data_IF_892809158498
#
_entry.id   IF_892809158498
#
_cell.length_a   1.000
_cell.length_b   1.000
_cell.length_c   1.000
_cell.angle_alpha   90.00
_cell.angle_beta   90.00
_cell.angle_gamma   90.00
#
_symmetry.space_group_name_H-M   'P 1'
#
loop_
_entity.id
_entity.type
_entity.pdbx_description
1 polymer ?
#
# COMPACT_ATOMS: atom_id res chain seq x y z
N UNK A 1 -66.41 -10.58 8.43
CA UNK A 1 -65.69 -11.15 9.06
C UNK A 1 -64.92 -11.97 8.65
N UNK A 2 -63.07 -11.50 8.48
CA UNK A 2 -62.08 -12.01 7.87
C UNK A 2 -61.72 -13.00 8.35
N UNK A 3 -61.05 -14.02 7.93
CA UNK A 3 -60.75 -15.15 8.26
C UNK A 3 -58.98 -15.01 8.23
N UNK A 4 -58.44 -14.76 9.70
CA UNK A 4 -57.10 -15.20 9.49
C UNK A 4 -56.85 -16.55 9.34
N UNK A 5 -55.62 -17.14 8.82
CA UNK A 5 -55.14 -17.92 8.95
C UNK A 5 -53.89 -18.32 10.10
N UNK A 6 -54.30 -19.51 10.54
CA UNK A 6 -53.02 -19.85 11.39
C UNK A 6 -51.49 -19.56 11.25
N UNK A 7 -50.59 -19.33 12.35
CA UNK A 7 -49.19 -19.32 11.72
C UNK A 7 -48.59 -20.41 11.59
N UNK A 8 -48.07 -20.63 10.11
CA UNK A 8 -47.52 -21.91 9.56
C UNK A 8 -45.63 -21.85 10.85
N UNK A 9 -46.05 -22.82 11.65
CA UNK A 9 -44.64 -23.07 12.15
C UNK A 9 -43.46 -22.93 12.45
N UNK A 10 -42.59 -21.87 13.19
CA UNK A 10 -41.61 -21.62 13.08
C UNK A 10 -40.33 -23.17 12.87
N UNK A 11 -39.59 -22.71 11.64
CA UNK A 11 -38.45 -24.28 11.52
C UNK A 11 -37.60 -24.06 12.95
N UNK A 12 -37.47 -24.89 13.53
CA UNK A 12 -36.17 -25.32 14.43
C UNK A 12 -34.97 -24.72 14.36
N UNK A 13 -34.51 -23.79 14.59
CA UNK A 13 -32.95 -23.50 14.76
C UNK A 13 -32.21 -24.68 13.78
N UNK A 14 -32.32 -25.72 14.60
CA UNK A 14 -31.25 -27.30 14.14
C UNK A 14 -31.23 -27.09 12.66
N UNK A 15 -32.54 -26.75 11.37
CA UNK A 15 -32.40 -26.99 10.57
C UNK A 15 -31.96 -26.30 9.20
N UNK A 16 -31.14 -24.78 9.35
CA UNK A 16 -30.16 -24.17 9.40
C UNK A 16 -28.62 -24.59 9.52
N UNK A 17 -28.62 -25.85 10.32
CA UNK A 17 -26.74 -26.32 10.78
C UNK A 17 -26.41 -27.64 9.93
N UNK A 18 -26.71 -27.35 8.51
CA UNK A 18 -26.25 -28.33 7.49
C UNK A 18 -25.48 -27.79 6.31
N UNK A 19 -24.40 -27.97 6.30
CA UNK A 19 -23.19 -27.88 5.43
C UNK A 19 -22.25 -26.27 5.62
N UNK A 20 -21.89 -25.96 6.77
CA UNK A 20 -20.92 -25.59 7.14
C UNK A 20 -20.01 -26.19 7.95
N UNK A 21 -19.34 -26.98 6.69
CA UNK A 21 -17.75 -28.15 7.30
C UNK A 21 -17.29 -26.72 8.34
N UNK A 22 -16.97 -27.28 9.37
CA UNK A 22 -16.49 -26.66 10.89
C UNK A 22 -15.73 -25.96 10.16
N UNK A 23 -15.47 -24.51 10.48
CA UNK A 23 -14.34 -23.43 9.52
C UNK A 23 -13.59 -23.95 10.56
N UNK A 24 -12.51 -24.56 9.70
CA UNK A 24 -10.91 -24.32 10.00
C UNK A 24 -10.87 -23.03 10.36
N UNK A 25 -10.71 -22.58 11.18
CA UNK A 25 -10.21 -21.42 11.56
C UNK A 25 -8.85 -20.99 10.77
N UNK A 26 -8.89 -21.09 9.69
CA UNK A 26 -7.77 -20.56 9.00
C UNK A 26 -6.95 -18.89 8.60
N UNK A 27 -5.63 -19.00 8.23
CA UNK A 27 -4.94 -17.56 8.33
C UNK A 27 -6.13 -16.39 8.33
N UNK A 28 -5.68 -15.45 9.03
CA UNK A 28 -6.59 -14.09 8.96
C UNK A 28 -5.23 -13.03 8.50
N UNK A 29 -5.62 -12.48 7.69
CA UNK A 29 -4.57 -11.19 7.09
C UNK A 29 -5.02 -9.98 6.99
N UNK A 30 -4.33 -9.17 7.47
CA UNK A 30 -5.35 -7.55 8.35
C UNK A 30 -4.22 -6.85 7.26
N UNK A 31 -5.10 -6.36 6.18
CA UNK A 31 -4.64 -5.49 5.10
C UNK A 31 -4.46 -5.84 4.03
N UNK A 32 -4.76 -5.12 3.15
CA UNK A 32 -4.79 -6.07 1.38
C UNK A 32 -3.74 -4.83 0.63
N UNK A 33 -2.39 -4.68 1.02
CA UNK A 33 -1.26 -4.14 0.69
C UNK A 33 -0.79 -4.86 -0.18
N UNK A 34 0.24 -5.05 -0.80
CA UNK A 34 0.83 -5.52 -1.49
C UNK A 34 1.82 -6.55 -0.88
N UNK A 35 2.38 -6.19 0.56
CA UNK A 35 2.51 -7.48 1.24
C UNK A 35 1.70 -7.94 2.14
N UNK A 36 0.52 -7.96 2.24
CA UNK A 36 -0.76 -8.57 2.53
C UNK A 36 -1.03 -9.67 1.24
N UNK A 37 -1.69 -8.94 0.24
CA UNK A 37 -1.83 -9.84 -1.25
C UNK A 37 -0.53 -11.20 -1.46
N UNK A 38 0.87 -10.56 -1.36
CA UNK A 38 1.70 -11.61 -1.55
C UNK A 38 1.82 -12.49 -0.09
N UNK A 39 1.38 -12.40 0.81
CA UNK A 39 1.40 -13.29 2.24
C UNK A 39 -0.18 -14.04 1.31
N UNK A 40 -1.13 -13.77 1.73
CA UNK A 40 -2.39 -14.64 1.44
C UNK A 40 -2.23 -15.24 -0.03
N UNK A 41 -1.20 -14.82 -0.99
CA UNK A 41 -1.22 -15.69 -2.48
C UNK A 41 -0.16 -16.85 -1.67
N UNK A 42 1.02 -16.63 -1.24
CA UNK A 42 1.59 -18.13 -0.77
C UNK A 42 0.69 -19.12 0.00
N UNK A 43 0.10 -18.35 1.20
CA UNK A 43 -0.46 -19.33 1.57
C UNK A 43 -1.97 -20.31 1.35
N UNK A 44 -2.38 -19.20 -0.17
CA UNK A 44 -3.87 -20.15 -0.86
C UNK A 44 -2.92 -21.27 -1.68
N UNK A 45 -1.94 -20.91 -2.24
CA UNK A 45 -0.76 -21.74 -2.75
C UNK A 45 -0.53 -22.75 -2.16
N UNK A 46 -0.54 -22.86 -0.79
CA UNK A 46 -0.31 -24.11 -0.15
C UNK A 46 -1.23 -24.74 0.17
N UNK A 47 -2.63 -24.29 -0.23
CA UNK A 47 -4.02 -24.85 0.72
C UNK A 47 -4.42 -24.45 1.61
N UNK A 48 -3.66 -23.60 2.69
CA UNK A 48 -4.35 -23.07 3.87
C UNK A 48 -5.28 -22.15 3.88
N UNK A 49 -6.38 -22.41 4.31
CA UNK A 49 -7.53 -21.52 4.44
C UNK A 49 -7.10 -19.86 4.79
N UNK A 50 -7.35 -18.45 4.48
CA UNK A 50 -7.04 -17.69 4.48
C UNK A 50 -8.02 -16.51 4.05
N UNK A 51 -8.00 -15.53 5.21
CA UNK A 51 -9.01 -14.06 4.88
C UNK A 51 -8.30 -13.06 4.86
N UNK A 52 -8.75 -12.27 4.02
CA UNK A 52 -8.23 -10.84 3.71
C UNK A 52 -8.80 -10.18 4.40
N UNK A 53 -8.56 -9.53 5.20
CA UNK A 53 -9.19 -8.12 5.67
C UNK A 53 -8.41 -6.90 5.68
N UNK A 54 -9.69 -6.10 4.25
CA UNK A 54 -9.08 -4.87 4.40
C UNK A 54 -10.28 -3.46 4.85
N UNK A 55 -9.59 -2.46 5.69
CA UNK A 55 -10.54 -1.65 6.27
C UNK A 55 -10.81 -0.79 5.17
N UNK A 56 -10.32 -0.31 4.18
CA UNK A 56 -10.69 0.68 2.87
C UNK A 56 -11.49 0.03 1.86
N UNK A 57 -12.03 0.77 0.89
CA UNK A 57 -12.65 0.40 -0.05
C UNK A 57 -12.42 -0.14 -1.28
N UNK A 58 -11.55 -0.45 -1.17
CA UNK A 58 -10.45 -1.17 -2.20
C UNK A 58 -8.97 -1.55 -2.00
N UNK A 59 -8.61 -2.67 -2.38
CA UNK A 59 -7.38 -3.38 -2.26
C UNK A 59 -5.83 -1.94 -2.53
N UNK A 60 -4.69 -2.37 -2.29
CA UNK A 60 -3.66 -1.46 -3.00
C UNK A 60 -2.75 -0.75 -1.94
N UNK A 61 -3.41 -0.25 -0.74
CA UNK A 61 -2.72 0.37 0.05
C UNK A 61 -1.77 1.41 0.02
N UNK A 62 -0.56 1.47 -0.04
CA UNK A 62 0.18 2.89 -0.70
C UNK A 62 0.73 2.26 -1.83
N UNK A 63 0.37 1.54 -2.96
CA UNK A 63 0.05 1.58 -3.91
C UNK A 63 -1.24 2.08 -4.69
N UNK A 64 -2.02 3.07 -3.66
CA UNK A 64 -2.96 3.73 -4.30
C UNK A 64 -3.26 4.76 -5.29
N UNK A 65 -4.26 4.86 -6.18
CA UNK A 65 -4.68 5.64 -7.06
C UNK A 65 -5.48 6.56 -6.91
N UNK A 66 -6.02 7.75 -7.32
CA UNK A 66 -7.02 8.18 -7.32
C UNK A 66 -7.75 8.76 -8.55
N UNK A 67 -8.87 8.32 -9.44
CA UNK A 67 -9.36 9.33 -10.61
C UNK A 67 -9.31 10.79 -10.27
N UNK A 68 -8.89 11.29 -11.54
CA UNK A 68 -9.39 13.06 -11.68
C UNK A 68 -9.67 12.82 -13.19
N UNK A 69 -11.26 13.26 -13.06
CA UNK A 69 -11.84 13.35 -14.67
C UNK A 69 -11.53 11.48 -14.93
N UNK A 70 -11.98 10.76 -14.28
CA UNK A 70 -12.05 9.39 -15.04
C UNK A 70 -10.40 8.93 -15.52
N UNK A 71 -9.01 9.77 -14.83
CA UNK A 71 -8.03 9.33 -15.44
C UNK A 71 -7.17 9.24 -13.57
N UNK A 72 -6.36 7.94 -13.91
CA UNK A 72 -5.80 7.48 -12.49
C UNK A 72 -4.57 8.70 -12.09
N UNK A 73 -4.14 9.60 -11.28
CA UNK A 73 -2.86 9.80 -10.52
C UNK A 73 -2.45 8.93 -9.43
N UNK A 74 -1.49 8.19 -9.01
CA UNK A 74 -0.69 7.17 -7.88
C UNK A 74 -0.07 8.28 -7.08
N UNK A 75 -1.23 7.72 -5.47
CA UNK A 75 -0.81 8.68 -4.69
C UNK A 75 0.23 8.68 -3.86
N UNK A 76 0.67 7.33 -4.08
CA UNK A 76 1.57 6.90 -3.25
C UNK A 76 3.07 6.39 -3.48
N UNK A 77 3.32 5.41 -3.91
CA UNK A 77 4.24 4.88 -4.52
C UNK A 77 4.35 5.88 -5.36
N UNK A 78 5.73 6.22 -5.98
CA UNK A 78 5.61 6.60 -7.52
C UNK A 78 6.03 5.91 -8.55
N UNK A 79 6.77 4.95 -8.05
CA UNK A 79 6.74 4.03 -8.70
C UNK A 79 7.93 2.74 -8.14
N UNK A 80 8.41 1.77 -9.02
CA UNK A 80 8.97 0.66 -8.21
C UNK A 80 10.11 0.37 -8.89
N UNK A 81 11.03 -0.33 -8.67
CA UNK A 81 12.33 -1.12 -8.89
C UNK A 81 12.65 -2.17 -8.29
N UNK A 82 13.34 -3.20 -9.57
CA UNK A 82 13.41 -4.57 -9.31
C UNK A 82 15.29 -4.84 -9.03
N UNK A 83 15.39 -5.59 -7.75
CA UNK A 83 16.64 -6.30 -8.16
C UNK A 83 16.28 -7.51 -7.22
N UNK A 84 15.05 -8.51 -6.92
CA UNK A 84 14.54 -9.59 -6.74
C UNK A 84 14.70 -10.24 -7.82
N UNK A 85 14.71 -11.44 -8.01
CA UNK A 85 14.44 -12.64 -9.07
C UNK A 85 12.95 -12.75 -9.27
N UNK A 86 12.73 -13.37 -7.79
CA UNK A 86 11.14 -13.65 -7.86
C UNK A 86 10.53 -12.84 -8.10
N UNK A 87 10.78 -11.11 -7.56
CA UNK A 87 10.08 -10.52 -7.69
C UNK A 87 9.58 -9.88 -9.44
N UNK A 88 10.92 -10.03 -9.97
CA UNK A 88 11.08 -9.74 -11.65
C UNK A 88 10.46 -10.98 -12.23
N UNK A 89 10.14 -12.12 -11.50
CA UNK A 89 9.09 -12.95 -12.36
C UNK A 89 7.44 -11.97 -12.58
N UNK A 90 6.98 -11.62 -11.11
CA UNK A 90 6.00 -11.43 -11.08
C UNK A 90 6.02 -9.69 -12.18
N UNK A 91 6.92 -8.77 -11.66
CA UNK A 91 6.92 -7.98 -13.08
C UNK A 91 6.54 -8.09 -14.35
N UNK A 92 7.30 -9.72 -14.82
CA UNK A 92 7.41 -9.89 -16.36
C UNK A 92 5.40 -10.43 -16.67
N UNK A 93 5.46 -10.77 -15.56
CA UNK A 93 3.61 -11.04 -15.79
C UNK A 93 2.84 -9.87 -15.90
N UNK A 94 3.63 -8.93 -14.80
CA UNK A 94 2.34 -7.74 -15.58
C UNK A 94 3.18 -6.95 -16.72
N UNK A 95 4.28 -7.12 -17.24
CA UNK A 95 4.57 -6.42 -18.25
C UNK A 95 3.78 -7.48 -19.50
N UNK A 96 3.70 -8.38 -19.51
CA UNK A 96 2.99 -9.49 -20.40
C UNK A 96 1.32 -9.40 -20.46
N UNK A 97 0.91 -8.94 -19.04
CA UNK A 97 -0.24 -8.27 -19.37
C UNK A 97 -0.88 -6.76 -19.93
N UNK A 98 0.68 -6.48 -20.36
CA UNK A 98 0.30 -4.35 -20.32
C UNK A 98 -0.13 -3.76 -19.11
N UNK A 99 0.25 -4.08 -17.81
CA UNK A 99 0.01 -3.82 -16.47
C UNK A 99 1.18 -2.80 -16.05
N UNK A 100 2.58 -3.24 -16.66
CA UNK A 100 3.64 -2.74 -16.16
C UNK A 100 4.84 -2.31 -17.46
N UNK A 101 5.20 -0.94 -17.61
CA UNK A 101 6.03 -0.91 -18.32
C UNK A 101 7.60 -0.16 -17.38
N UNK A 102 8.71 -0.46 -18.38
CA UNK A 102 9.88 0.59 -18.06
C UNK A 102 9.43 1.89 -18.54
N UNK A 103 9.75 2.72 -17.47
CA UNK A 103 9.71 4.17 -17.39
C UNK A 103 10.89 5.12 -17.56
N UNK A 104 12.02 4.80 -16.85
CA UNK A 104 13.56 5.28 -16.68
C UNK A 104 14.42 4.91 -16.23
N UNK A 105 15.42 4.73 -16.13
CA UNK A 105 16.56 4.61 -15.28
C UNK A 105 17.11 5.81 -15.21
N UNK A 106 16.88 6.88 -15.57
CA UNK A 106 17.06 8.41 -15.05
C UNK A 106 15.94 9.10 -14.81
N UNK A 107 16.87 9.95 -14.10
CA UNK A 107 15.94 11.14 -13.37
C UNK A 107 16.84 12.36 -13.37
N UNK A 108 16.21 13.21 -13.07
CA UNK A 108 17.06 14.69 -12.50
C UNK A 108 17.50 14.76 -10.88
N UNK A 109 18.12 14.87 -9.98
CA UNK A 109 18.51 15.55 -8.60
C UNK A 109 18.47 17.17 -8.69
N UNK A 110 17.92 17.58 -8.02
CA UNK A 110 17.89 19.12 -7.76
C UNK A 110 18.88 19.50 -6.04
N UNK A 111 19.67 20.32 -5.78
CA UNK A 111 20.24 20.46 -4.39
C UNK A 111 21.21 21.67 -4.77
N UNK A 112 22.27 21.82 -3.37
CA UNK A 112 22.75 23.05 -3.04
C UNK A 112 24.17 22.97 -4.40
N UNK A 113 23.77 21.91 -5.12
CA UNK A 113 25.17 22.49 -6.39
C UNK A 113 24.46 21.91 -7.68
N UNK A 114 22.86 22.58 -7.78
CA UNK A 114 22.21 22.66 -8.81
C UNK A 114 21.68 21.19 -9.74
N UNK A 115 21.26 21.44 -10.92
CA UNK A 115 20.50 20.85 -11.37
C UNK A 115 21.63 18.99 -11.77
N UNK A 116 21.67 18.17 -11.77
CA UNK A 116 21.98 17.11 -12.63
C UNK A 116 21.43 15.75 -12.83
N UNK A 117 21.80 15.18 -13.23
CA UNK A 117 20.78 14.01 -14.09
C UNK A 117 21.60 12.71 -13.03
N UNK A 118 20.83 12.29 -12.64
CA UNK A 118 21.18 10.91 -11.78
C UNK A 118 20.55 9.26 -12.41
N UNK A 119 21.45 8.59 -13.14
CA UNK A 119 20.95 7.43 -13.66
C UNK A 119 20.88 6.57 -12.20
N UNK A 120 19.97 5.38 -12.31
CA UNK A 120 19.96 3.91 -11.32
C UNK A 120 19.34 3.17 -11.87
N UNK A 121 18.76 2.12 -11.27
CA UNK A 121 17.89 1.29 -11.37
C UNK A 121 16.82 1.30 -12.51
N UNK A 122 16.37 0.55 -13.43
CA UNK A 122 15.04 0.89 -14.28
C UNK A 122 13.79 0.72 -13.10
N UNK A 123 13.02 1.84 -13.16
CA UNK A 123 12.03 2.36 -12.39
C UNK A 123 10.92 1.84 -13.46
N UNK A 124 9.87 1.28 -13.00
CA UNK A 124 8.79 0.65 -13.51
C UNK A 124 7.62 1.66 -13.07
N UNK A 125 6.87 1.83 -14.18
CA UNK A 125 4.96 2.33 -13.90
C UNK A 125 4.16 1.32 -14.26
N UNK A 126 3.15 1.95 -13.93
CA UNK A 126 1.77 1.27 -14.50
C UNK A 126 1.03 1.96 -15.31
N UNK A 127 0.65 1.45 -16.27
CA UNK A 127 -0.04 2.65 -17.55
C UNK A 127 -1.41 3.00 -17.06
N UNK A 128 -2.27 2.12 -16.04
CA UNK A 128 -3.78 2.25 -15.59
C UNK A 128 -3.57 2.44 -14.04
N UNK A 129 -2.42 2.56 -13.37
CA UNK A 129 -1.77 2.97 -11.89
C UNK A 129 -1.59 2.00 -11.03
N UNK A 130 -0.66 2.65 -10.10
CA UNK A 130 -0.02 1.36 -9.17
C UNK A 130 -1.35 0.42 -8.77
N UNK A 131 -2.02 0.55 -8.01
CA UNK A 131 -2.86 -0.36 -7.52
C UNK A 131 -3.48 -0.83 -8.66
N UNK A 132 -3.52 -1.15 -9.78
CA UNK A 132 -3.81 -2.39 -10.84
C UNK A 132 -3.22 -3.42 -10.74
N UNK A 133 -1.62 -2.90 -10.15
CA UNK A 133 -0.78 -4.46 -10.06
C UNK A 133 -1.29 -5.40 -8.88
N UNK A 134 -1.49 -4.66 -7.74
CA UNK A 134 -2.27 -5.34 -6.47
C UNK A 134 -2.96 -5.85 -6.74
N UNK A 135 -4.25 -5.46 -7.51
CA UNK A 135 -5.49 -6.07 -7.59
C UNK A 135 -5.29 -7.32 -8.69
N UNK A 136 -4.40 -6.93 -9.22
CA UNK A 136 -4.11 -7.98 -10.33
C UNK A 136 -3.75 -9.02 -9.98
N UNK A 137 -2.63 -8.81 -8.63
CA UNK A 137 -2.58 -10.10 -7.83
C UNK A 137 -2.80 -10.47 -6.96
N UNK A 138 -3.97 -9.78 -6.47
CA UNK A 138 -5.13 -9.98 -5.22
C UNK A 138 -5.81 -11.46 -6.59
N UNK A 139 -6.08 -11.11 -7.66
CA UNK A 139 -6.95 -12.06 -8.21
C UNK A 139 -8.31 -12.34 -7.70
N UNK A 140 -8.54 -13.90 -7.32
CA UNK A 140 -9.61 -14.45 -6.84
C UNK A 140 -9.02 -14.87 -5.18
N UNK A 141 -7.89 -13.88 -4.58
CA UNK A 141 -8.20 -13.80 -3.04
C UNK A 141 -9.53 -13.58 -2.77
N UNK A 142 -9.78 -14.20 -1.35
CA UNK A 142 -11.10 -13.88 -0.34
C UNK A 142 -11.17 -12.69 0.17
N UNK A 143 -10.54 -11.36 -0.52
CA UNK A 143 -10.63 -10.29 0.61
C UNK A 143 -11.77 -9.57 0.52
N UNK A 144 -12.41 -8.91 2.16
CA UNK A 144 -13.38 -7.93 2.40
C UNK A 144 -13.03 -7.24 2.52
N UNK A 145 -13.48 -6.67 1.38
CA UNK A 145 -13.20 -4.41 1.94
C UNK A 145 -13.97 -4.37 2.71
N UNK A 146 -14.20 -2.77 3.32
CA UNK A 146 -14.40 -2.46 4.60
C UNK A 146 -14.69 -3.41 5.56
N UNK A 147 -14.20 -3.75 5.80
CA UNK A 147 -13.81 -4.60 7.16
C UNK A 147 -12.60 -4.16 7.74
N UNK A 148 -12.87 -3.36 8.85
CA UNK A 148 -12.07 -2.81 9.93
C UNK A 148 -12.34 -4.17 10.56
N UNK A 149 -10.76 -4.38 10.88
CA UNK A 149 -10.65 -4.98 12.61
C UNK A 149 -10.52 -3.98 13.77
N UNK A 150 -10.66 -4.47 14.45
CA UNK A 150 -10.70 -3.76 15.93
C UNK A 150 -9.57 -4.14 16.73
N UNK A 151 -9.16 -5.50 17.13
CA UNK A 151 -8.32 -5.99 17.93
C UNK A 151 -7.96 -7.44 17.43
N UNK A 152 -6.88 -7.51 18.09
CA UNK A 152 -5.89 -9.08 17.71
C UNK A 152 -5.81 -9.39 19.31
N UNK A 153 -6.05 -10.68 19.56
CA UNK A 153 -5.85 -11.16 21.06
C UNK A 153 -5.24 -12.35 21.01
N UNK A 154 -4.33 -12.91 22.42
CA UNK A 154 -3.87 -14.35 22.26
C UNK A 154 -4.58 -15.86 22.21
N UNK A 155 -4.14 -16.43 21.18
CA UNK A 155 -5.31 -17.68 20.69
C UNK A 155 -5.22 -17.79 19.37
N UNK A 156 -4.47 -17.24 18.57
CA UNK A 156 -4.45 -15.81 18.27
C UNK A 156 -5.75 -15.80 18.13
N UNK A 157 -6.84 -14.70 18.17
CA UNK A 157 -8.21 -14.39 18.10
C UNK A 157 -8.04 -12.62 17.00
N UNK A 158 -8.75 -12.80 16.24
CA UNK A 158 -8.99 -11.31 15.73
C UNK A 158 -10.30 -11.14 15.65
N UNK A 159 -11.42 -9.82 16.22
CA UNK A 159 -12.42 -9.30 17.04
C UNK A 159 -12.85 -10.76 17.73
N UNK A 160 -12.20 -11.30 18.60
CA UNK A 160 -12.87 -12.37 19.19
C UNK A 160 -12.91 -13.77 18.29
N UNK A 161 -12.71 -13.97 17.20
CA UNK A 161 -12.76 -14.83 16.18
C UNK A 161 -11.66 -15.83 16.23
N UNK A 162 -11.49 -17.25 16.92
CA UNK A 162 -10.41 -17.92 16.72
C UNK A 162 -9.70 -18.03 15.40
N UNK A 163 -8.62 -18.03 14.71
CA UNK A 163 -7.45 -18.47 14.35
C UNK A 163 -6.58 -19.26 14.05
N UNK A 164 -5.80 -19.92 13.60
CA UNK A 164 -4.77 -20.57 12.88
C UNK A 164 -3.26 -19.50 13.37
N UNK A 165 -4.13 -18.50 12.79
CA UNK A 165 -2.49 -17.43 12.79
C UNK A 165 -3.35 -16.03 12.67
N UNK A 166 -2.47 -14.91 12.84
CA UNK A 166 -3.13 -14.18 12.33
C UNK A 166 -1.75 -13.16 12.02
N UNK A 167 -1.92 -12.02 10.60
CA UNK A 167 -1.17 -11.29 10.16
C UNK A 167 -1.20 -9.97 10.29
N UNK A 168 -0.86 -8.66 10.28
CA UNK A 168 -0.81 -8.16 9.85
C UNK A 168 0.08 -6.90 9.38
N UNK A 169 -0.40 -6.81 7.88
CA UNK A 169 0.35 -6.17 6.90
C UNK A 169 0.27 -4.78 6.67
N UNK A 170 0.52 -4.26 7.68
CA UNK A 170 0.02 -2.50 7.56
C UNK A 170 0.98 -1.57 8.26
N UNK A 171 1.31 -0.77 8.35
CA UNK A 171 2.21 0.09 8.97
C UNK A 171 2.45 -0.15 10.80
N UNK A 172 3.55 -0.33 11.08
CA UNK A 172 3.35 -0.60 12.83
C UNK A 172 2.71 -0.27 13.82
N UNK A 173 2.40 1.44 13.76
CA UNK A 173 1.77 2.37 14.52
C UNK A 173 0.17 1.90 14.35
N UNK A 174 -0.30 1.63 12.93
CA UNK A 174 -1.68 0.99 12.96
C UNK A 174 -1.53 -0.72 13.93
N UNK A 175 -0.85 -1.26 13.15
CA UNK A 175 -1.14 -2.58 14.07
C UNK A 175 -0.76 -2.94 15.16
N UNK A 176 -0.45 -1.61 16.19
CA UNK A 176 0.09 -1.70 17.38
C UNK A 176 -1.27 -0.87 18.12
N UNK A 177 -2.39 -0.76 16.87
CA UNK A 177 -3.96 -0.52 17.93
C UNK A 177 -4.52 -1.37 17.86
N UNK A 178 -4.68 -2.63 17.53
CA UNK A 178 -5.02 -3.86 17.07
C UNK A 178 -4.59 -4.78 18.04
N UNK A 179 -2.97 -4.45 18.59
CA UNK A 179 -2.46 -5.65 19.29
C UNK A 179 -2.97 -5.80 20.90
N UNK A 180 -3.45 -6.84 21.62
CA UNK A 180 -3.82 -6.66 23.00
C UNK A 180 -1.67 -6.56 23.45
N UNK A 181 -2.50 -6.02 24.57
CA UNK A 181 -0.57 -5.76 25.25
C UNK A 181 -0.19 -6.99 25.62
N UNK A 182 -0.91 -7.89 26.03
CA UNK A 182 -0.20 -9.45 26.16
C UNK A 182 0.62 -10.18 24.84
N UNK A 183 0.60 -10.06 23.85
CA UNK A 183 1.08 -9.65 22.81
C UNK A 183 2.52 -9.27 22.65
N UNK A 184 3.39 -9.46 23.64
CA UNK A 184 4.81 -8.99 24.26
C UNK A 184 5.48 -9.21 22.74
N UNK A 185 5.83 -9.58 22.40
CA UNK A 185 6.85 -9.84 21.02
C UNK A 185 6.52 -9.21 19.88
N UNK A 186 5.19 -8.83 19.62
CA UNK A 186 4.39 -8.10 18.23
C UNK A 186 4.52 -7.23 18.30
N UNK A 187 3.94 -6.34 20.10
CA UNK A 187 4.21 -5.48 20.36
C UNK A 187 5.55 -4.62 20.34
N UNK A 188 6.60 -5.36 21.10
CA UNK A 188 7.95 -5.03 20.79
C UNK A 188 8.43 -4.57 19.01
N UNK A 189 7.59 -5.24 18.82
CA UNK A 189 8.31 -5.84 16.53
C UNK A 189 7.92 -4.38 15.87
N UNK A 190 6.13 -4.01 16.49
CA UNK A 190 5.82 -2.75 16.14
C UNK A 190 6.59 -1.39 16.49
N UNK A 191 6.43 -1.41 17.62
CA UNK A 191 6.84 -0.17 18.71
C UNK A 191 8.62 -0.06 18.31
N UNK A 192 9.51 -1.13 17.79
CA UNK A 192 10.91 -0.67 16.98
C UNK A 192 10.48 -0.07 15.95
N UNK A 193 9.59 0.09 15.09
CA UNK A 193 9.48 0.90 13.65
C UNK A 193 9.52 2.27 14.05
N UNK A 194 9.99 3.40 13.02
CA UNK A 194 9.60 4.53 13.07
C UNK A 194 9.68 4.55 11.38
N UNK A 195 8.90 5.92 11.47
CA UNK A 195 7.46 6.11 10.64
C UNK A 195 7.67 7.76 10.13
N UNK A 196 7.65 8.07 8.68
CA UNK A 196 7.98 9.71 8.74
C UNK A 196 6.17 9.72 7.82
N UNK A 197 6.04 10.75 8.10
CA UNK A 197 4.46 10.94 7.53
C UNK A 197 5.27 11.85 5.89
N UNK A 198 4.10 11.86 4.91
CA UNK A 198 4.06 12.32 3.62
C UNK A 198 3.14 13.30 2.82
N UNK A 199 2.77 14.20 2.05
CA UNK A 199 1.67 14.72 1.35
C UNK A 199 2.05 14.45 -0.36
N UNK A 200 1.24 13.95 -0.68
CA UNK A 200 1.40 13.99 -2.20
C UNK A 200 0.53 15.11 -2.85
N UNK A 201 0.85 15.79 -3.97
CA UNK A 201 0.20 16.71 -4.39
C UNK A 201 0.21 16.06 -5.85
N UNK A 202 -1.60 16.09 -6.74
CA UNK A 202 -1.20 15.68 -7.83
C UNK A 202 -2.03 17.33 -8.56
N UNK A 203 -1.21 17.54 -9.03
CA UNK A 203 -1.36 19.02 -9.80
C UNK A 203 -1.60 18.72 -11.98
N UNK A 204 -3.07 19.39 -12.10
CA UNK A 204 -3.18 19.33 -13.17
C UNK A 204 -2.88 20.83 -13.77
N UNK A 205 -1.97 20.83 -14.88
CA UNK A 205 -2.26 22.17 -15.25
C UNK A 205 -2.77 22.14 -16.83
N UNK A 206 -3.25 23.55 -17.30
CA UNK A 206 -3.27 23.60 -18.56
C UNK A 206 -2.67 22.73 -19.62
N UNK A 207 -1.46 23.19 -19.71
CA UNK A 207 -0.26 22.47 -20.82
C UNK A 207 1.32 21.54 -20.38
N UNK A 208 1.20 20.69 -20.88
CA UNK A 208 2.55 20.26 -19.86
C UNK A 208 3.84 21.60 -21.09
N UNK A 209 4.15 22.16 -20.36
CA UNK A 209 5.29 23.06 -20.19
C UNK A 209 6.92 22.40 -20.01
N UNK A 210 6.86 21.10 -19.43
CA UNK A 210 7.81 20.64 -18.79
C UNK A 210 8.77 19.73 -19.76
N UNK A 211 9.33 19.79 -21.07
CA UNK A 211 10.15 18.93 -22.07
C UNK A 211 11.03 18.21 -21.47
N UNK A 212 11.35 17.00 -21.82
CA UNK A 212 12.42 16.34 -21.10
C UNK A 212 12.85 15.97 -19.80
N UNK A 213 11.26 16.18 -19.15
CA UNK A 213 11.27 15.74 -17.43
C UNK A 213 10.16 14.78 -17.58
N UNK A 214 11.00 13.58 -16.87
CA UNK A 214 10.51 12.54 -16.23
C UNK A 214 10.17 12.73 -15.03
N UNK A 215 11.32 12.81 -13.62
CA UNK A 215 10.85 13.21 -12.72
C UNK A 215 11.96 13.60 -11.63
N UNK A 216 11.97 14.21 -10.63
CA UNK A 216 12.80 14.97 -10.26
C UNK A 216 13.14 14.33 -8.34
N UNK A 217 14.52 14.07 -7.79
CA UNK A 217 14.81 14.23 -6.60
C UNK A 217 15.05 15.43 -6.43
N UNK A 218 14.29 16.39 -4.77
CA UNK A 218 14.44 17.56 -4.83
C UNK A 218 15.46 17.42 -3.23
N UNK A 219 16.66 17.42 -3.15
CA UNK A 219 17.03 17.13 -1.93
C UNK A 219 17.01 19.05 -1.58
N UNK A 220 17.27 18.77 0.09
CA UNK A 220 17.01 19.76 0.46
C UNK A 220 16.34 21.02 0.48
N UNK A 221 14.80 20.58 -0.25
CA UNK A 221 14.04 21.85 -0.25
C UNK A 221 13.05 21.66 0.85
N UNK A 222 12.53 22.81 1.54
CA UNK A 222 11.61 22.39 2.36
C UNK A 222 10.01 22.58 2.09
N UNK A 223 9.77 22.15 1.38
CA UNK A 223 8.81 21.31 0.82
C UNK A 223 8.57 20.07 0.26
N UNK A 224 9.22 20.18 -0.99
CA UNK A 224 9.34 19.07 -2.25
C UNK A 224 10.61 17.94 -1.93
N UNK A 225 9.94 16.32 -2.16
CA UNK A 225 11.47 15.48 -1.82
C UNK A 225 11.07 14.95 -3.35
N UNK A 226 10.74 14.82 -4.14
CA UNK A 226 9.99 14.20 -5.11
C UNK A 226 8.69 14.97 -5.76
N UNK A 227 9.08 14.93 -7.03
CA UNK A 227 8.47 15.65 -8.43
C UNK A 227 8.54 14.64 -9.58
N UNK A 228 7.02 13.97 -10.09
CA UNK A 228 7.10 13.21 -11.39
C UNK A 228 6.43 13.62 -12.80
N UNK A 229 6.85 13.24 -13.18
CA UNK A 229 5.78 13.59 -14.42
C UNK A 229 4.73 12.18 -14.98
N UNK A 230 3.52 12.62 -14.04
CA UNK A 230 2.79 11.22 -14.45
C UNK A 230 2.32 10.91 -15.60
N UNK A 231 2.09 12.09 -16.91
CA UNK A 231 1.71 12.25 -18.28
C UNK A 231 2.10 10.89 -18.70
N UNK A 232 3.90 11.37 -18.45
CA UNK A 232 4.87 10.68 -18.75
C UNK A 232 5.15 9.14 -18.52
N UNK A 233 4.91 8.59 -17.12
CA UNK A 233 5.09 7.45 -16.19
C UNK A 233 3.76 6.76 -16.90
N UNK A 234 3.03 7.15 -17.43
CA UNK A 234 1.41 6.20 -18.18
C UNK A 234 1.82 6.29 -19.05
N UNK A 235 2.27 7.32 -20.02
CA UNK A 235 2.67 7.42 -21.50
C UNK A 235 1.16 7.80 -21.91
N UNK A 236 0.48 8.52 -21.64
CA UNK A 236 -0.38 9.44 -21.99
C UNK A 236 -0.47 10.78 -22.02
N UNK A 237 0.81 11.46 -21.86
CA UNK A 237 1.18 12.84 -22.19
C UNK A 237 0.37 14.04 -21.94
N UNK A 238 -0.58 13.36 -20.50
CA UNK A 238 -1.69 14.33 -19.78
C UNK A 238 -0.32 15.47 -19.13
N UNK A 239 -1.03 16.50 -19.04
CA UNK A 239 -0.01 17.80 -18.25
C UNK A 239 -0.36 17.45 -17.20
N UNK A 240 0.29 16.39 -15.92
CA UNK A 240 -0.02 16.18 -14.48
C UNK A 240 1.30 15.83 -13.86
N UNK A 241 1.26 16.27 -13.03
CA UNK A 241 2.55 16.60 -12.26
C UNK A 241 2.40 15.62 -10.87
N UNK A 242 2.78 14.64 -10.14
CA UNK A 242 3.15 14.21 -9.03
C UNK A 242 4.06 14.81 -7.90
N UNK A 243 3.31 15.21 -6.32
CA UNK A 243 4.65 15.80 -5.84
C UNK A 243 4.58 15.01 -4.48
N UNK A 244 5.58 14.60 -4.07
CA UNK A 244 5.83 14.12 -2.84
C UNK A 244 6.66 14.96 -1.78
N UNK A 245 6.11 15.33 -0.98
CA UNK A 245 6.77 16.11 0.04
C UNK A 245 7.80 15.53 0.93
N UNK A 246 8.59 16.31 2.13
CA UNK A 246 9.16 16.34 3.06
C UNK A 246 8.08 16.03 3.91
N UNK A 247 8.94 14.83 4.71
CA UNK A 247 8.06 14.97 6.27
C UNK A 247 8.12 15.83 6.88
N UNK A 248 9.11 16.57 7.15
CA UNK A 248 9.29 17.97 8.49
C UNK A 248 7.80 19.08 7.62
N UNK A 249 7.80 18.97 5.92
CA UNK A 249 6.56 19.88 5.64
C UNK A 249 5.26 19.07 5.94
N UNK A 250 5.39 17.55 5.58
CA UNK A 250 3.42 17.02 5.96
C UNK A 250 3.39 17.47 7.18
N UNK A 251 4.01 16.96 8.57
CA UNK A 251 3.81 17.07 10.13
C UNK A 251 3.24 18.27 10.12
N UNK A 252 3.56 19.91 9.27
CA UNK A 252 3.03 20.88 10.23
C UNK A 252 1.51 20.58 9.47
N UNK A 253 0.87 19.71 8.49
CA UNK A 253 -0.49 19.71 7.64
C UNK A 253 -0.90 18.60 7.31
N UNK A 254 -0.52 17.53 8.69
CA UNK A 254 -1.77 16.59 8.52
C UNK A 254 -3.13 16.48 9.49
N UNK A 255 -3.32 17.18 10.15
CA UNK A 255 -4.34 17.44 10.54
C UNK A 255 -5.43 18.82 9.68
N UNK A 256 -4.87 19.13 8.59
CA UNK A 256 -5.78 20.40 7.60
C UNK A 256 -4.39 19.91 6.34
N UNK A 257 -4.79 18.43 5.40
CA UNK A 257 -3.76 18.40 4.29
C UNK A 257 -4.36 19.63 2.92
N UNK A 258 -5.37 20.04 2.97
CA UNK A 258 -6.04 20.57 2.26
C UNK A 258 -5.31 22.19 1.96
N UNK A 259 -4.70 22.95 3.32
CA UNK A 259 -4.13 23.89 3.72
C UNK A 259 -2.73 23.64 2.81
N UNK A 260 -2.19 23.09 2.38
CA UNK A 260 -0.98 22.60 1.52
C UNK A 260 -1.06 22.80 0.27
N UNK A 261 -2.43 22.76 -0.46
CA UNK A 261 -2.33 23.04 -1.88
C UNK A 261 -1.42 23.83 -2.23
N UNK A 262 -1.69 25.39 -1.99
CA UNK A 262 -0.78 26.52 -2.89
C UNK A 262 0.62 26.59 -2.24
N UNK A 263 0.75 25.94 -1.23
CA UNK A 263 2.60 26.05 -1.04
C UNK A 263 3.52 24.68 -1.73
N UNK A 264 2.22 23.58 -2.06
CA UNK A 264 2.83 22.80 -3.41
C UNK A 264 2.94 23.00 -4.64
N UNK A 265 1.88 23.47 -4.73
CA UNK A 265 1.68 23.91 -6.20
C UNK A 265 2.96 25.18 -6.00
N UNK A 266 2.82 26.44 -6.10
CA UNK A 266 3.89 27.43 -5.95
C UNK A 266 5.10 26.41 -5.67
N UNK A 267 5.80 25.59 -5.17
CA UNK A 267 6.85 24.36 -5.06
C UNK A 267 7.45 24.48 -5.91
N UNK A 268 6.37 23.65 -6.66
CA UNK A 268 6.50 23.01 -7.90
C UNK A 268 6.70 23.90 -8.84
N UNK A 269 6.02 24.79 -9.56
CA UNK A 269 5.75 25.76 -10.23
C UNK A 269 7.45 26.79 -10.21
N UNK A 270 7.69 27.01 -8.75
CA UNK A 270 8.65 27.54 -8.71
C UNK A 270 10.42 26.69 -9.36
N UNK A 271 10.31 25.51 -8.79
CA UNK A 271 11.04 24.39 -9.37
C UNK A 271 11.39 24.06 -10.72
N UNK A 272 10.11 24.55 -11.06
CA UNK A 272 10.35 23.94 -12.96
C UNK A 272 9.81 24.85 -13.82
N UNK A 273 10.03 26.87 -12.87
CA UNK A 273 10.13 27.55 -13.99
C UNK A 273 8.76 28.21 -14.57
N UNK A 274 7.18 27.66 -14.01
CA UNK A 274 6.01 27.09 -15.13
C UNK A 274 5.11 28.55 -14.50
N UNK A 275 5.29 29.39 -15.74
CA UNK A 275 4.56 30.63 -15.40
C UNK A 275 2.79 30.64 -14.97
N UNK A 276 2.15 29.31 -15.65
CA UNK A 276 0.76 29.69 -15.43
C UNK A 276 0.50 28.24 -14.11
N UNK A 277 -0.13 28.73 -13.02
CA UNK A 277 -1.30 27.90 -12.26
C UNK A 277 -1.71 26.54 -12.52
N UNK A 278 -1.87 25.65 -11.98
CA UNK A 278 -2.29 24.49 -12.05
C UNK A 278 -3.88 24.64 -11.83
N UNK A 279 -4.49 24.14 -12.97
CA UNK A 279 -5.88 24.18 -12.59
C UNK A 279 -6.92 23.58 -11.43
N UNK A 280 -6.14 22.69 -11.58
CA UNK A 280 -6.46 21.76 -10.00
C UNK A 280 -5.29 20.92 -8.85
N UNK A 281 -5.27 21.03 -7.52
CA UNK A 281 -4.60 20.95 -7.21
C UNK A 281 -4.97 19.98 -5.90
N UNK A 282 -4.76 18.47 -5.65
CA UNK A 282 -5.16 17.51 -4.62
C UNK A 282 -3.97 17.62 -3.85
N UNK A 283 -4.49 17.07 -2.95
CA UNK A 283 -3.33 16.87 -1.69
C UNK A 283 -3.70 16.04 -0.87
N UNK A 284 -3.32 14.54 -0.60
CA UNK A 284 -3.68 13.55 -0.33
C UNK A 284 -2.22 13.26 0.91
N UNK A 285 -3.11 12.42 2.27
CA UNK A 285 -2.14 12.53 3.54
C UNK A 285 -1.71 10.82 3.45
N UNK A 286 -0.41 10.85 4.06
CA UNK A 286 0.27 9.76 4.04
C UNK A 286 0.77 10.13 5.74
N UNK A 287 0.10 9.82 6.18
CA UNK A 287 0.56 9.44 7.86
C UNK A 287 1.63 8.77 8.35
N UNK A 288 1.75 7.53 7.91
CA UNK A 288 3.03 6.97 7.84
C UNK A 288 3.23 6.03 6.50
N UNK A 289 3.91 7.04 5.82
CA UNK A 289 4.31 7.11 4.27
C UNK A 289 5.38 5.48 4.31
N UNK A 290 6.60 6.03 4.93
CA UNK A 290 7.90 5.63 4.62
C UNK A 290 8.17 5.42 6.02
N UNK A 291 8.64 3.90 6.05
CA UNK A 291 9.24 3.60 7.54
C UNK A 291 10.91 3.77 7.35
N UNK A 292 11.68 4.28 8.43
CA UNK A 292 13.21 4.13 8.69
C UNK A 292 13.43 2.51 7.88
N UNK A 293 14.67 2.77 7.63
CA UNK A 293 15.00 1.50 6.85
C UNK A 293 15.90 0.41 7.81
N UNK A 294 15.47 -0.70 7.73
CA UNK A 294 15.50 -1.70 9.28
C UNK A 294 16.62 -2.25 8.58
N UNK A 295 17.94 -2.23 9.47
CA UNK A 295 19.13 -3.17 9.11
C UNK A 295 19.79 -4.69 9.67
N UNK A 296 18.53 -4.98 10.43
CA UNK A 296 19.04 -6.76 10.88
C UNK A 296 18.78 -7.96 9.86
N UNK A 297 18.62 -7.31 8.53
CA UNK A 297 18.30 -8.51 7.61
C UNK A 297 16.92 -9.23 7.71
N UNK A 298 16.10 -9.12 8.49
CA UNK A 298 14.75 -9.84 8.88
C UNK A 298 14.10 -9.47 7.98
N UNK A 299 13.48 -10.15 7.34
CA UNK A 299 12.07 -9.70 5.85
C UNK A 299 10.60 -9.65 6.72
N UNK A 300 10.30 -10.54 7.83
CA UNK A 300 9.26 -10.29 8.65
C UNK A 300 9.69 -10.73 10.00
N UNK A 301 8.71 -10.47 10.78
CA UNK A 301 8.42 -10.76 12.09
C UNK A 301 6.85 -12.12 12.20
N UNK A 302 7.63 -13.35 12.74
CA UNK A 302 6.74 -14.28 12.97
C UNK A 302 6.72 -14.37 14.71
N UNK A 303 5.86 -14.65 15.61
CA UNK A 303 6.27 -15.00 16.55
C UNK A 303 5.46 -16.27 17.17
N UNK A 304 5.78 -16.95 17.87
CA UNK A 304 4.81 -18.34 18.64
C UNK A 304 3.61 -18.09 18.97
N UNK A 305 2.92 -16.96 19.36
CA UNK A 305 1.61 -16.66 19.58
C UNK A 305 0.77 -16.78 17.84
N UNK A 306 1.88 -17.06 17.21
CA UNK A 306 0.98 -16.96 15.31
C UNK A 306 0.68 -15.57 14.69
N UNK A 307 1.72 -14.54 15.43
CA UNK A 307 1.68 -13.36 14.92
C UNK A 307 2.37 -12.63 14.10
N UNK A 308 2.36 -12.59 13.13
CA UNK A 308 3.45 -12.30 11.82
C UNK A 308 3.01 -10.79 11.52
N UNK A 309 3.91 -10.15 11.10
CA UNK A 309 4.28 -8.57 10.76
C UNK A 309 4.90 -9.15 9.22
N UNK A 310 4.38 -8.42 8.58
CA UNK A 310 5.06 -8.09 7.09
C UNK A 310 5.14 -6.63 6.70
N UNK A 311 5.77 -5.84 6.22
CA UNK A 311 5.64 -4.72 5.29
C UNK A 311 7.03 -4.56 4.72
N UNK A 312 7.17 -3.10 4.18
CA UNK A 312 8.14 -2.18 3.91
C UNK A 312 9.32 -2.10 5.44
N UNK A 313 8.71 -2.08 5.74
CA UNK A 313 9.14 -1.74 7.44
C UNK A 313 10.43 -3.15 7.78
N UNK A 314 10.43 -3.92 6.82
CA UNK A 314 11.13 -5.22 7.38
C UNK A 314 12.35 -5.21 6.28
N UNK A 315 12.72 -3.88 5.77
CA UNK A 315 13.94 -3.57 5.19
C UNK A 315 14.17 -2.27 4.42
N UNK A 316 14.58 -1.93 3.74
CA UNK A 316 15.08 -0.66 2.51
C UNK A 316 13.54 -0.27 1.67
N UNK A 317 12.64 1.01 2.11
CA UNK A 317 11.46 0.85 1.82
C UNK A 317 10.98 1.02 0.44
N UNK A 318 10.76 0.23 0.07
CA UNK A 318 10.80 -0.35 -1.60
C UNK A 318 9.17 -1.00 -1.53
N UNK A 319 8.45 -0.98 -2.53
CA UNK A 319 7.76 -2.01 -3.43
C UNK A 319 7.38 -3.56 -3.29
N UNK A 320 9.07 -3.62 -3.33
CA UNK A 320 9.46 -5.26 -3.71
C UNK A 320 9.91 -5.68 -2.04
N UNK A 321 10.33 -4.94 -1.63
CA UNK A 321 10.34 -4.90 -0.09
C UNK A 321 9.51 -5.53 0.68
N UNK A 322 8.29 -4.59 0.74
CA UNK A 322 7.29 -4.82 0.86
C UNK A 322 6.34 -6.58 0.75
N UNK A 323 6.31 -6.72 -0.83
CA UNK A 323 6.20 -8.16 -1.40
C UNK A 323 6.68 -8.79 -0.69
N UNK A 324 8.50 -8.76 -0.67
CA UNK A 324 9.29 -10.04 -0.74
C UNK A 324 8.82 -10.62 1.42
N UNK A 325 8.72 -9.13 1.83
CA UNK A 325 8.34 -9.43 3.13
C UNK A 325 6.95 -10.30 3.40
N UNK A 326 6.06 -9.97 2.70
CA UNK A 326 4.81 -10.61 2.68
C UNK A 326 4.92 -11.92 2.07
N UNK A 327 5.58 -12.41 1.38
CA UNK A 327 6.05 -14.00 0.48
C UNK A 327 6.55 -14.34 2.05
N UNK A 328 7.71 -14.19 2.16
CA UNK A 328 8.31 -14.50 2.94
C UNK A 328 7.65 -15.55 3.92
N UNK A 329 6.87 -14.18 4.91
CA UNK A 329 6.17 -14.59 5.98
C UNK A 329 4.76 -15.52 5.72
N UNK A 330 4.47 -15.43 4.30
CA UNK A 330 3.34 -16.50 3.92
C UNK A 330 4.31 -17.87 3.94
N UNK A 331 5.22 -18.20 3.71
CA UNK A 331 5.95 -19.33 3.08
C UNK A 331 6.50 -20.10 4.71
N UNK A 332 6.77 -18.87 5.45
CA UNK A 332 6.95 -19.36 6.75
C UNK A 332 5.65 -20.08 7.70
N UNK A 333 4.71 -19.22 7.59
CA UNK A 333 3.21 -19.95 7.88
C UNK A 333 2.86 -20.96 7.10
N UNK A 334 3.11 -20.87 6.17
CA UNK A 334 2.64 -22.22 5.56
C UNK A 334 3.35 -23.81 5.38
N UNK A 335 4.75 -23.30 6.32
CA UNK A 335 5.27 -24.42 6.82
C UNK A 335 5.22 -24.79 8.30
N UNK A 336 4.45 -23.78 8.66
CA UNK A 336 4.48 -24.33 10.37
C UNK A 336 3.07 -24.93 10.37
N UNK A 337 2.62 -24.70 9.42
CA UNK A 337 0.99 -25.04 8.88
C UNK A 337 0.78 -26.51 8.44
N UNK A 338 1.28 -26.70 7.76
CA UNK A 338 1.54 -27.89 6.91
C UNK A 338 2.13 -29.10 7.67
#
# INVERSE_FOLDING_TARGET
MFHYPRPAGFMPAAAYDHLVTADRAGVVVVGAGIAGVACATELARAGIPVRLRERARVTGGRMASKRFDGRPADLGAAYFTVDDPDFAAVVDRWRAAGLAREWTDTLVAYGPRGREQVSGPMRWAAPRGLRSLVEQLAGDLPVTHNRLVMSVEPGPRVDGAEAEAVVLAMPGPQAALLLDPALAEATRAVAAQRWSSALSGVLHFPARRWADFRGAFVNDHPVLSLVCDDGDRRGDGAPVLVAHTTAGFAAGHLLQPTGAREAVEQAVRDLLGLPEPALSTHVHRWTYATPAARADGATFHLDHDGIGLAGDAFGRPRVQTAWRSGRDLGRALAARLA
#
